data_IF_946369188632
#
_entry.id   IF_946369188632
#
_cell.length_a   1.000
_cell.length_b   1.000
_cell.length_c   1.000
_cell.angle_alpha   90.00
_cell.angle_beta   90.00
_cell.angle_gamma   90.00
#
_symmetry.space_group_name_H-M   'P 1'
#
loop_
_entity.id
_entity.type
_entity.pdbx_description
1 polymer ?
#
# COMPACT_ATOMS: atom_id res chain seq x y z
N UNK A 1 -16.19 -0.94 2.50
CA UNK A 1 -16.78 -1.41 3.64
C UNK A 1 -16.18 0.18 4.85
N UNK A 2 -17.17 0.20 5.72
CA UNK A 2 -16.66 1.13 7.05
C UNK A 2 -15.46 0.52 7.84
N UNK A 3 -14.84 1.84 8.40
CA UNK A 3 -13.68 1.69 9.12
C UNK A 3 -13.81 0.33 9.89
N UNK A 4 -14.91 0.01 11.08
CA UNK A 4 -14.99 -1.16 11.53
C UNK A 4 -14.68 -2.16 11.03
N UNK A 5 -15.13 -2.85 9.78
CA UNK A 5 -15.01 -3.56 8.93
C UNK A 5 -13.84 -4.14 8.46
N UNK A 6 -13.12 -2.77 7.83
CA UNK A 6 -11.75 -2.79 7.65
C UNK A 6 -10.70 -2.81 8.42
N UNK A 7 -11.02 -2.96 9.39
CA UNK A 7 -10.10 -2.71 11.03
C UNK A 7 -9.93 -4.54 11.02
N UNK A 8 -11.26 -5.33 11.14
CA UNK A 8 -11.70 -6.71 11.21
C UNK A 8 -10.81 -7.31 9.63
N UNK A 9 -10.99 -6.75 8.72
CA UNK A 9 -10.36 -7.45 7.68
C UNK A 9 -8.84 -7.29 7.70
N UNK A 10 -8.52 -6.23 8.20
CA UNK A 10 -7.12 -6.07 8.01
C UNK A 10 -6.21 -6.39 9.15
N UNK A 11 -6.46 -6.64 10.04
CA UNK A 11 -6.20 -6.68 11.30
C UNK A 11 -5.35 -5.52 12.19
N UNK A 12 -5.82 -4.31 11.48
CA UNK A 12 -5.05 -3.41 11.88
C UNK A 12 -6.25 -2.42 12.35
N UNK A 13 -6.17 -2.09 14.24
CA UNK A 13 -6.86 -1.28 14.51
C UNK A 13 -7.57 0.26 13.95
N UNK A 14 -8.70 0.67 13.93
CA UNK A 14 -9.43 1.28 13.59
C UNK A 14 -8.50 3.22 14.32
N UNK A 15 -7.82 2.68 14.95
CA UNK A 15 -6.95 3.68 15.51
C UNK A 15 -5.39 4.41 14.61
N UNK A 16 -5.00 2.68 14.35
CA UNK A 16 -3.75 2.59 13.75
C UNK A 16 -4.21 2.47 12.25
N UNK A 17 -5.77 2.55 11.60
CA UNK A 17 -6.00 3.27 10.66
C UNK A 17 -5.48 4.58 9.61
N UNK A 18 -6.44 5.23 10.91
CA UNK A 18 -6.36 6.44 11.00
C UNK A 18 -4.87 7.37 11.11
N UNK A 19 -4.48 6.95 12.11
CA UNK A 19 -2.69 7.43 12.44
C UNK A 19 -1.80 7.02 10.41
N UNK A 20 -2.13 5.95 9.62
CA UNK A 20 -1.40 5.67 8.81
C UNK A 20 -1.87 6.28 7.45
N UNK A 21 -3.53 6.88 7.35
CA UNK A 21 -3.78 8.13 6.85
C UNK A 21 -3.48 9.65 7.21
N UNK A 22 -3.48 9.91 8.57
CA UNK A 22 -2.36 10.96 8.84
C UNK A 22 -1.29 11.68 8.64
N UNK A 23 -0.57 10.35 8.40
CA UNK A 23 0.80 10.31 8.22
C UNK A 23 1.30 9.80 6.42
N UNK A 24 0.22 9.75 5.93
CA UNK A 24 -0.03 9.81 4.42
C UNK A 24 0.59 8.25 3.96
N UNK A 25 0.68 7.20 4.82
CA UNK A 25 1.36 5.74 4.39
C UNK A 25 0.32 5.30 3.57
N UNK A 26 -1.17 5.62 3.69
CA UNK A 26 -2.16 5.01 2.99
C UNK A 26 -2.98 6.37 2.26
N UNK A 27 -3.79 5.93 1.04
CA UNK A 27 -4.06 7.24 0.36
C UNK A 27 -5.72 7.33 1.77
N UNK A 28 -5.77 8.60 1.72
CA UNK A 28 -7.78 8.17 2.11
C UNK A 28 -8.66 8.05 1.38
N UNK A 29 -9.40 7.20 2.55
CA UNK A 29 -10.68 6.54 1.68
C UNK A 29 -10.97 7.25 0.46
N UNK A 30 -12.04 6.45 -0.04
CA UNK A 30 -13.33 7.12 -1.02
C UNK A 30 -14.75 7.35 -0.02
N UNK A 31 -15.05 8.95 -0.35
CA UNK A 31 -16.01 8.91 0.87
C UNK A 31 -17.50 8.53 0.21
N UNK A 32 -18.44 8.58 1.18
CA UNK A 32 -19.69 8.58 0.81
C UNK A 32 -20.43 8.85 1.24
N UNK A 33 -21.04 9.90 0.92
CA UNK A 33 -21.50 10.83 2.12
C UNK A 33 -20.68 11.66 3.56
N UNK A 34 -21.09 10.84 4.74
CA UNK A 34 -20.44 11.27 5.71
C UNK A 34 -19.55 10.16 6.59
N UNK A 35 -19.38 9.00 5.84
CA UNK A 35 -18.23 8.02 5.99
C UNK A 35 -17.25 7.65 4.93
N UNK A 36 -16.56 6.98 5.26
CA UNK A 36 -15.21 6.52 4.41
C UNK A 36 -15.74 5.18 4.33
N UNK A 37 -15.20 4.78 3.10
CA UNK A 37 -16.07 3.26 2.57
C UNK A 37 -14.35 3.15 1.57
N UNK A 38 -14.25 1.72 2.24
CA UNK A 38 -12.39 1.02 2.42
C UNK A 38 -12.52 -0.15 1.30
N UNK A 39 -11.90 -0.20 0.17
CA UNK A 39 -11.72 -1.11 -1.10
C UNK A 39 -10.98 -2.27 -0.85
N UNK A 40 -11.19 -3.37 -1.32
CA UNK A 40 -10.58 -4.23 -1.24
C UNK A 40 -9.05 -3.80 -1.19
N UNK A 41 -8.69 -3.27 -1.93
CA UNK A 41 -7.33 -2.57 -2.22
C UNK A 41 -6.71 -1.87 -1.22
N UNK A 42 -7.73 -0.63 -0.48
CA UNK A 42 -7.23 -0.92 1.23
C UNK A 42 -6.78 -1.45 2.43
N UNK A 43 -7.83 -2.45 1.77
CA UNK A 43 -7.71 -3.93 2.62
C UNK A 43 -6.75 -4.57 3.02
N UNK A 44 -5.49 -4.42 1.39
CA UNK A 44 -4.36 -5.05 0.96
C UNK A 44 -3.58 -4.23 1.39
N UNK A 45 -3.55 -2.88 1.39
CA UNK A 45 -1.86 -2.19 1.63
C UNK A 45 -2.07 -2.22 3.60
N UNK A 46 -3.16 -2.25 3.87
CA UNK A 46 -3.58 -2.39 5.25
C UNK A 46 -2.47 -3.75 6.09
N UNK A 47 -3.14 -4.66 5.44
CA UNK A 47 -2.74 -6.12 5.94
C UNK A 47 -0.85 -6.36 5.63
N UNK A 48 -1.17 -5.33 4.60
CA UNK A 48 0.64 -5.31 4.46
C UNK A 48 1.40 -4.79 5.57
N UNK A 49 0.55 -3.57 5.65
CA UNK A 49 1.33 -2.41 6.74
C UNK A 49 1.41 -3.24 7.57
N UNK A 50 0.70 -4.34 8.08
CA UNK A 50 0.47 -5.10 9.93
C UNK A 50 1.85 -5.89 9.70
N UNK A 51 1.33 -6.96 8.43
CA UNK A 51 2.66 -7.72 8.31
C UNK A 51 4.41 -7.46 8.33
N UNK A 52 4.54 -6.49 7.56
CA UNK A 52 5.68 -5.74 7.27
C UNK A 52 5.88 -4.85 8.57
N UNK A 53 4.88 -4.17 9.46
CA UNK A 53 5.43 -4.25 10.84
C UNK A 53 5.57 -5.32 12.03
N UNK A 54 4.97 -6.18 11.86
CA UNK A 54 5.11 -7.56 12.74
C UNK A 54 7.20 -8.21 11.95
N UNK A 55 6.93 -7.52 11.04
CA UNK A 55 8.42 -8.27 10.77
C UNK A 55 9.62 -7.26 11.12
N UNK A 56 9.12 -5.92 11.62
CA UNK A 56 10.25 -5.17 11.95
C UNK A 56 10.77 -4.38 11.49
N UNK A 57 9.74 -3.42 10.07
CA UNK A 57 9.94 -2.63 8.74
C UNK A 57 9.55 -1.33 9.83
N UNK A 58 10.57 -0.83 9.42
CA UNK A 58 10.47 0.50 9.84
C UNK A 58 9.21 1.19 8.86
N UNK A 59 8.47 2.14 9.60
CA UNK A 59 7.52 3.06 8.60
C UNK A 59 7.69 3.52 7.02
N UNK A 60 9.31 4.12 7.74
CA UNK A 60 9.95 4.80 5.88
C UNK A 60 10.01 3.44 4.86
N UNK A 61 11.11 2.55 5.21
CA UNK A 61 10.61 1.50 4.33
C UNK A 61 9.32 1.19 3.89
N UNK A 62 8.77 0.66 4.56
CA UNK A 62 7.13 0.42 4.59
C UNK A 62 6.72 1.46 3.53
N UNK A 63 6.46 2.96 3.30
CA UNK A 63 6.24 3.91 2.70
C UNK A 63 6.94 3.49 1.36
N UNK A 64 8.04 3.63 1.22
CA UNK A 64 8.95 2.88 0.06
C UNK A 64 8.10 2.14 -0.65
N UNK A 65 8.10 0.94 -0.25
CA UNK A 65 7.27 -0.18 -0.63
C UNK A 65 5.82 0.06 -1.10
N UNK A 66 5.12 0.45 -0.42
CA UNK A 66 4.08 0.71 -0.72
C UNK A 66 3.96 1.85 -2.24
N UNK A 67 4.65 2.61 -1.88
CA UNK A 67 4.83 3.31 -3.27
C UNK A 67 5.05 2.85 -4.82
N UNK A 68 5.65 2.01 -4.44
CA UNK A 68 6.37 1.18 -5.76
C UNK A 68 5.16 -0.05 -5.97
N UNK A 69 4.57 -0.59 -5.15
CA UNK A 69 3.25 -1.39 -4.96
C UNK A 69 2.11 -0.69 -5.85
N UNK A 70 1.84 0.88 -5.33
CA UNK A 70 1.34 1.60 -6.03
C UNK A 70 1.34 1.87 -7.55
N UNK A 71 2.18 2.10 -7.83
CA UNK A 71 2.84 2.50 -9.29
C UNK A 71 2.50 1.63 -10.02
N UNK A 72 2.48 0.08 -9.55
CA UNK A 72 1.88 -1.28 -10.45
C UNK A 72 0.81 -1.41 -10.98
N UNK A 73 -0.17 -0.52 -9.90
CA UNK A 73 -2.08 -0.39 -9.68
C UNK A 73 -2.19 0.71 -10.64
N UNK A 74 -1.00 1.78 -10.95
CA UNK A 74 -1.84 2.68 -11.53
C UNK A 74 -2.29 2.72 -13.33
N UNK A 75 -1.48 2.20 -13.83
CA UNK A 75 -1.59 1.68 -15.59
C UNK A 75 -1.14 0.66 -15.75
N UNK A 76 -1.44 -0.59 -16.30
CA UNK A 76 -1.16 -1.81 -16.59
C UNK A 76 -0.04 -1.58 -17.35
N UNK A 77 -0.64 -0.98 -18.35
CA UNK A 77 0.61 -0.68 -19.60
C UNK A 77 1.85 0.24 -19.09
N UNK A 78 1.83 1.30 -19.18
CA UNK A 78 2.69 2.08 -18.57
C UNK A 78 3.92 1.45 -17.51
N UNK A 79 3.10 0.81 -16.62
CA UNK A 79 3.92 0.07 -15.48
C UNK A 79 4.33 -1.31 -16.20
N UNK A 80 3.90 -2.33 -16.96
CA UNK A 80 4.63 -2.94 -17.86
C UNK A 80 5.80 -2.62 -18.19
N UNK A 81 5.86 -1.29 -18.59
CA UNK A 81 7.08 -0.80 -19.99
C UNK A 81 7.89 -0.58 -18.82
N UNK A 82 7.58 0.15 -18.02
CA UNK A 82 8.89 0.81 -16.32
C UNK A 82 9.40 -0.87 -15.99
N UNK A 83 8.50 -1.27 -15.81
CA UNK A 83 9.12 -2.88 -15.22
C UNK A 83 9.99 -3.37 -15.63
N UNK A 84 9.40 -3.45 -17.03
CA UNK A 84 10.47 -4.23 -18.37
C UNK A 84 12.10 -3.49 -18.09
N UNK A 85 11.84 -2.01 -18.22
CA UNK A 85 13.13 -1.56 -18.81
C UNK A 85 13.85 -1.29 -17.32
N UNK A 86 13.47 -1.60 -16.17
CA UNK A 86 13.90 -1.77 -14.52
C UNK A 86 14.58 -3.02 -14.19
N UNK A 87 13.83 -4.30 -15.03
CA UNK A 87 13.79 -5.83 -14.72
C UNK A 87 15.43 -5.52 -15.51
N UNK A 88 15.24 -5.13 -16.89
CA UNK A 88 16.70 -5.60 -17.56
C UNK A 88 17.61 -4.85 -17.07
N UNK A 89 17.65 -3.30 -16.62
CA UNK A 89 19.01 -2.77 -15.77
C UNK A 89 19.22 -3.27 -14.22
N UNK A 90 18.12 -3.77 -13.77
CA UNK A 90 18.70 -4.53 -12.77
C UNK A 90 19.38 -6.15 -12.45
N UNK A 91 18.76 -6.68 -14.05
CA UNK A 91 19.74 -7.57 -14.52
C UNK A 91 21.08 -7.29 -15.11
N UNK A 92 21.45 -6.37 -15.90
CA UNK A 92 22.36 -5.70 -16.31
C UNK A 92 23.78 -5.82 -15.00
N UNK A 93 22.84 -5.05 -13.94
CA UNK A 93 23.95 -4.38 -12.58
C UNK A 93 24.06 -5.78 -11.98
N UNK A 94 22.98 -6.58 -11.63
CA UNK A 94 23.47 -7.55 -11.05
C UNK A 94 24.53 -8.99 -11.76
N UNK A 95 24.72 -8.47 -12.66
CA UNK A 95 26.00 -9.81 -13.77
C UNK A 95 27.01 -9.15 -14.16
N UNK A 96 27.19 -7.92 -13.73
CA UNK A 96 28.47 -6.55 -13.40
C UNK A 96 29.16 -6.71 -12.00
#
# INVERSE_FOLDING_TARGET
MNIGAASEASGVSQRMIRHYEKIDLVPAPIRRGSYRDYSEVDIHRLRFIAKARDLGFPIEEIRTLLGLWSDRDRSSAEVKALAKARAAELGRKARA
#
